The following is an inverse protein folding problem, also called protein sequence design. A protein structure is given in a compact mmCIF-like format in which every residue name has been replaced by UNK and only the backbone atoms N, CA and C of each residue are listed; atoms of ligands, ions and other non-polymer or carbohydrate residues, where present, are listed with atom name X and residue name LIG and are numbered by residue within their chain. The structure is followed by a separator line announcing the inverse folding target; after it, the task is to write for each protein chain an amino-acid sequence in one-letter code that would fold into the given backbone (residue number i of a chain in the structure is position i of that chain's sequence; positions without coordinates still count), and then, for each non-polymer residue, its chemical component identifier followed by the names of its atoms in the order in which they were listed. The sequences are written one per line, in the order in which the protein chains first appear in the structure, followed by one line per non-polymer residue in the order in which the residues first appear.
data_IF_398147737661
#
_entry.id   IF_398147737661
#
_cell.length_a   1.000
_cell.length_b   1.000
_cell.length_c   1.000
_cell.angle_alpha   90.00
_cell.angle_beta   90.00
_cell.angle_gamma   90.00
#
_symmetry.space_group_name_H-M   'P 1'
#
loop_
_entity.id
_entity.type
_entity.pdbx_description
1 polymer ?
#
# COMPACT_ATOMS: atom_id res chain seq x y z
N UNK A 1 -1.72 -18.36 -13.53
CA UNK A 1 -1.13 -16.69 -12.92
C UNK A 1 -0.76 -16.98 -11.81
N UNK A 2 0.07 -16.01 -10.80
CA UNK A 2 0.08 -15.92 -9.39
C UNK A 2 -0.19 -14.74 -8.97
N UNK A 3 -0.73 -14.29 -7.80
CA UNK A 3 -0.69 -13.04 -7.46
C UNK A 3 0.58 -12.59 -7.45
N UNK A 4 0.46 -10.84 -7.75
CA UNK A 4 2.09 -10.42 -8.14
C UNK A 4 2.01 -9.58 -6.75
N UNK A 5 3.26 -9.61 -6.51
CA UNK A 5 4.00 -8.97 -5.30
C UNK A 5 4.88 -8.08 -6.15
N UNK A 6 4.75 -6.68 -5.40
CA UNK A 6 5.10 -5.71 -5.67
C UNK A 6 5.77 -4.77 -4.69
N UNK A 7 6.59 -3.95 -4.76
CA UNK A 7 7.59 -3.27 -4.28
C UNK A 7 7.05 -1.98 -4.06
N UNK A 8 6.62 -1.07 -3.12
CA UNK A 8 6.51 0.29 -3.04
C UNK A 8 7.51 1.43 -2.96
N UNK A 9 7.62 2.05 -3.83
CA UNK A 9 8.65 2.96 -3.55
C UNK A 9 8.59 3.93 -2.10
N UNK A 10 7.39 4.14 -1.29
CA UNK A 10 7.88 4.33 -0.55
C UNK A 10 8.91 4.00 1.03
N UNK A 11 8.86 2.77 0.39
CA UNK A 11 10.06 1.36 1.23
C UNK A 11 11.53 2.50 1.52
N UNK A 12 12.18 3.07 -0.02
CA UNK A 12 12.99 3.23 -0.12
C UNK A 12 13.32 5.01 0.22
N UNK A 13 12.32 5.34 0.19
CA UNK A 13 12.42 7.17 0.66
C UNK A 13 13.33 7.36 1.46
N UNK A 14 14.17 8.31 1.16
CA UNK A 14 14.32 9.36 0.35
C UNK A 14 15.29 9.03 -0.71
N UNK A 15 15.80 7.65 -1.03
CA UNK A 15 16.61 7.49 -1.78
C UNK A 15 16.18 7.00 -3.17
N UNK A 16 15.28 7.64 -3.87
CA UNK A 16 14.78 7.68 -4.93
C UNK A 16 14.15 6.42 -5.94
N UNK A 17 13.14 6.69 -6.56
CA UNK A 17 12.44 5.47 -7.17
C UNK A 17 13.60 4.99 -8.47
N UNK A 18 14.61 5.27 -8.70
CA UNK A 18 15.33 4.58 -9.44
C UNK A 18 15.77 3.31 -8.66
N UNK A 19 16.18 3.57 -7.60
CA UNK A 19 17.01 2.71 -6.65
C UNK A 19 15.68 1.62 -6.50
N UNK A 20 14.63 1.83 -5.99
CA UNK A 20 13.52 0.73 -6.05
C UNK A 20 13.38 -0.38 -7.38
N UNK A 21 13.28 0.51 -8.25
CA UNK A 21 13.06 -0.78 -9.68
C UNK A 21 14.52 -1.47 -9.76
N UNK A 22 15.68 -0.98 -9.15
CA UNK A 22 16.85 -1.79 -9.06
C UNK A 22 16.84 -2.80 -8.20
N UNK A 23 16.40 -2.62 -6.86
CA UNK A 23 16.09 -3.65 -5.21
C UNK A 23 15.38 -4.41 -5.71
N UNK A 24 13.77 -4.17 -6.24
CA UNK A 24 12.63 -4.68 -6.68
C UNK A 24 13.07 -6.24 -7.78
N UNK A 25 14.19 -5.56 -9.02
CA UNK A 25 14.80 -6.53 -9.87
C UNK A 25 15.61 -7.53 -9.28
N UNK A 26 16.52 -6.68 -8.00
CA UNK A 26 17.66 -7.72 -7.59
C UNK A 26 16.92 -8.54 -6.34
N UNK A 27 15.92 -8.63 -6.14
CA UNK A 27 15.18 -9.68 -5.01
C UNK A 27 14.08 -10.13 -5.86
N UNK A 28 13.74 -9.84 -6.79
CA UNK A 28 13.12 -11.02 -7.36
C UNK A 28 10.89 -10.43 -7.24
N UNK A 29 11.03 -8.94 -6.62
CA UNK A 29 9.45 -8.54 -7.17
C UNK A 29 8.99 -8.32 -8.47
N UNK A 30 7.71 -8.84 -8.33
CA UNK A 30 7.17 -8.92 -10.00
C UNK A 30 6.88 -7.57 -10.05
N UNK A 31 7.00 -6.80 -9.50
CA UNK A 31 7.26 -4.79 -9.97
C UNK A 31 7.34 -3.90 -8.75
N UNK A 32 6.72 -3.05 -9.45
CA UNK A 32 7.02 -1.67 -8.81
C UNK A 32 5.54 -0.62 -8.26
N UNK A 33 4.86 -0.59 -6.91
CA UNK A 33 4.36 0.46 -6.88
C UNK A 33 5.17 1.94 -6.86
N UNK A 34 4.44 2.79 -7.39
CA UNK A 34 4.97 4.30 -7.67
C UNK A 34 4.46 5.42 -6.69
N UNK A 35 4.76 5.35 -5.61
CA UNK A 35 4.39 6.73 -4.61
C UNK A 35 4.62 7.68 -5.48
N UNK A 36 4.02 8.82 -5.76
CA UNK A 36 4.24 10.11 -6.51
C UNK A 36 4.57 10.87 -5.52
N UNK A 37 5.29 11.34 -5.77
CA UNK A 37 6.22 12.39 -4.34
C UNK A 37 6.77 13.79 -5.07
N UNK A 38 7.25 14.40 -4.34
CA UNK A 38 7.95 15.56 -4.28
C UNK A 38 9.42 15.23 -5.82
N UNK A 39 9.65 14.37 -5.44
CA UNK A 39 10.91 13.71 -6.65
C UNK A 39 9.95 13.92 -7.90
N UNK A 40 10.77 14.53 -8.85
CA UNK A 40 9.99 14.83 -10.01
C UNK A 40 9.98 13.80 -11.09
N UNK A 41 11.38 12.49 -10.75
CA UNK A 41 11.13 11.09 -11.37
C UNK A 41 9.85 10.66 -11.04
N UNK A 42 9.01 10.66 -10.14
CA UNK A 42 7.93 9.66 -9.46
C UNK A 42 6.69 10.42 -10.44
N UNK A 43 7.01 11.35 -10.78
CA UNK A 43 5.86 12.35 -12.19
C UNK A 43 6.34 12.17 -13.32
N UNK A 44 7.35 11.63 -13.53
CA UNK A 44 8.14 11.48 -15.15
C UNK A 44 7.53 10.33 -15.62
N UNK A 45 6.18 9.99 -16.67
CA UNK A 45 6.09 9.14 -17.13
C UNK A 45 7.56 8.41 -18.30
N UNK A 46 8.02 9.06 -18.88
CA UNK A 46 9.17 8.81 -19.80
C UNK A 46 10.16 8.08 -18.93
N UNK A 47 10.41 8.76 -17.83
CA UNK A 47 11.46 8.06 -17.04
C UNK A 47 11.35 6.87 -16.19
N UNK A 48 10.14 7.19 -15.98
CA UNK A 48 9.37 5.42 -15.14
C UNK A 48 9.21 4.74 -16.18
N UNK A 49 8.92 4.56 -17.43
CA UNK A 49 9.09 3.53 -18.64
C UNK A 49 9.98 3.19 -18.45
N UNK A 50 11.26 4.09 -18.64
CA UNK A 50 12.36 3.52 -18.93
C UNK A 50 13.11 2.79 -17.70
N UNK A 51 13.15 3.17 -16.58
CA UNK A 51 13.17 2.40 -15.90
C UNK A 51 12.24 0.75 -15.53
N UNK A 52 11.14 0.90 -16.01
CA UNK A 52 10.41 -0.29 -15.79
C UNK A 52 11.52 -1.39 -16.95
N UNK A 53 11.37 -0.94 -17.95
CA UNK A 53 12.35 -1.18 -19.36
C UNK A 53 13.95 -2.01 -19.08
N UNK A 54 14.29 -0.65 -18.14
CA UNK A 54 15.87 -1.36 -17.81
C UNK A 54 15.97 -2.35 -16.59
N UNK A 55 15.12 -2.42 -15.53
CA UNK A 55 15.31 -3.31 -14.47
C UNK A 55 13.93 -4.41 -14.74
N UNK A 56 13.62 -4.50 -16.17
CA UNK A 56 12.46 -5.82 -16.25
C UNK A 56 11.03 -5.80 -15.38
N UNK A 57 11.04 -4.76 -14.69
CA UNK A 57 9.82 -4.57 -13.59
C UNK A 57 8.71 -3.51 -13.75
N UNK A 58 7.46 -4.51 -14.33
CA UNK A 58 6.59 -3.51 -14.21
C UNK A 58 5.55 -2.56 -13.43
N UNK A 59 4.97 -1.69 -13.80
CA UNK A 59 4.82 -0.70 -12.64
C UNK A 59 3.38 -1.09 -12.71
N UNK A 60 3.05 -1.40 -11.11
CA UNK A 60 1.97 -2.50 -10.52
C UNK A 60 0.65 -1.77 -10.51
N UNK A 61 1.54 -0.24 -10.01
CA UNK A 61 0.17 0.58 -8.86
C UNK A 61 0.97 1.92 -9.12
N UNK A 62 -0.51 2.99 -9.05
CA UNK A 62 0.72 4.46 -8.93
C UNK A 62 -0.18 4.81 -7.91
N UNK A 63 0.79 5.51 -6.70
CA UNK A 63 0.06 5.73 -5.36
C UNK A 63 -0.50 7.20 -5.32
N UNK A 64 -1.61 7.91 -5.25
CA UNK A 64 -1.85 9.23 -5.71
C UNK A 64 -0.87 10.26 -4.86
N UNK A 65 -0.57 11.54 -5.35
CA UNK A 65 -0.30 12.52 -3.86
C UNK A 65 -0.91 13.25 -3.19
N UNK A 66 -2.06 12.29 -2.71
CA UNK A 66 -2.97 12.73 -1.58
C UNK A 66 -2.84 13.21 -0.91
N UNK A 67 -1.89 13.12 -0.07
CA UNK A 67 -1.57 13.38 1.31
C UNK A 67 -0.85 15.18 1.47
N UNK A 68 -1.41 15.49 2.76
CA UNK A 68 -0.91 17.42 2.77
C UNK A 68 0.15 17.34 2.50
N UNK A 69 1.67 17.04 2.37
CA UNK A 69 3.05 16.98 2.43
C UNK A 69 3.14 17.30 0.68
N UNK A 70 2.38 16.51 -0.04
CA UNK A 70 2.19 16.63 -1.71
C UNK A 70 1.70 17.74 -2.30
N UNK A 71 1.07 18.90 -1.29
CA UNK A 71 0.13 20.15 -2.06
C UNK A 71 0.77 20.80 -3.26
N UNK A 72 2.07 20.62 -3.19
CA UNK A 72 2.73 20.90 -5.02
C UNK A 72 3.03 20.09 -5.88
N UNK A 73 2.73 18.94 -5.78
CA UNK A 73 2.97 17.63 -6.74
C UNK A 73 1.37 17.85 -7.14
N UNK A 74 1.20 17.32 -9.04
CA UNK A 74 0.04 17.78 -9.59
C UNK A 74 -0.94 18.86 -9.87
N UNK A 75 -0.65 19.59 -8.47
CA UNK A 75 -1.12 20.57 -8.58
C UNK A 75 -1.75 20.79 -7.50
N UNK A 76 -2.74 22.27 -6.71
CA UNK A 76 -3.34 22.61 -5.53
C UNK A 76 -4.73 21.53 -5.60
N UNK A 77 -5.40 21.47 -6.51
CA UNK A 77 -6.79 20.65 -6.64
C UNK A 77 -6.66 19.10 -6.40
N UNK A 78 -7.38 18.55 -5.49
CA UNK A 78 -7.31 17.45 -5.15
C UNK A 78 -7.63 15.95 -6.65
N UNK A 79 -8.74 16.51 -7.53
CA UNK A 79 -9.77 16.29 -8.61
C UNK A 79 -8.29 15.40 -9.67
N UNK A 80 -7.33 16.96 -10.01
CA UNK A 80 -6.41 17.07 -10.57
C UNK A 80 -4.73 16.12 -10.46
N UNK A 81 -4.97 15.89 -9.05
CA UNK A 81 -4.23 14.79 -8.46
C UNK A 81 -4.26 13.52 -9.23
N UNK A 82 -5.83 13.38 -8.64
CA UNK A 82 -6.11 11.89 -8.76
C UNK A 82 -6.61 11.70 -10.72
N UNK A 83 -6.77 12.25 -11.46
CA UNK A 83 -6.69 12.59 -12.98
C UNK A 83 -5.19 12.58 -13.43
N UNK A 84 -4.63 13.09 -13.20
CA UNK A 84 -3.08 13.10 -13.35
C UNK A 84 -2.51 11.77 -13.18
N UNK A 85 -2.58 11.03 -11.93
CA UNK A 85 -2.28 9.84 -11.25
C UNK A 85 -3.27 8.74 -12.26
N UNK A 86 -4.12 8.30 -12.78
CA UNK A 86 -4.50 8.25 -13.57
C UNK A 86 -4.10 8.38 -15.18
N UNK A 87 -3.67 9.15 -15.34
CA UNK A 87 -2.91 8.88 -16.58
C UNK A 87 -1.79 8.53 -16.83
N UNK A 88 -0.91 8.99 -15.57
CA UNK A 88 0.03 8.53 -15.37
C UNK A 88 0.32 6.55 -15.33
N UNK A 89 -0.69 6.36 -14.63
CA UNK A 89 -1.14 4.61 -14.30
C UNK A 89 -1.28 3.97 -15.70
N UNK A 90 -2.09 4.57 -16.88
CA UNK A 90 -2.06 4.38 -18.53
C UNK A 90 -1.15 4.53 -19.01
N UNK A 91 -0.52 5.58 -18.52
CA UNK A 91 1.27 5.67 -19.45
C UNK A 91 2.01 4.43 -19.12
N UNK A 92 2.13 4.37 -17.98
CA UNK A 92 2.92 3.07 -17.52
C UNK A 92 2.02 1.79 -17.64
N UNK A 93 0.62 1.12 -17.91
CA UNK A 93 0.27 0.23 -17.94
C UNK A 93 -0.06 -0.50 -16.66
N UNK A 94 0.25 -0.01 -16.00
CA UNK A 94 -0.46 -0.36 -14.24
C UNK A 94 -2.34 -0.04 -14.22
N UNK A 95 -2.38 -1.26 -13.70
CA UNK A 95 -3.95 -1.08 -13.75
C UNK A 95 -4.59 -0.41 -12.49
N UNK A 96 -4.02 -0.27 -11.29
CA UNK A 96 -4.76 -0.18 -10.29
C UNK A 96 -3.98 1.50 -9.77
N UNK A 97 -4.59 2.43 -9.11
CA UNK A 97 -4.36 3.97 -9.08
C UNK A 97 -4.76 3.96 -7.02
N UNK A 98 -4.04 3.88 -6.23
CA UNK A 98 -4.02 4.11 -4.79
C UNK A 98 -4.54 5.12 -4.71
N UNK A 99 -5.64 5.80 -3.39
CA UNK A 99 -5.80 7.06 -3.06
C UNK A 99 -6.33 6.58 -1.73
N UNK A 100 -5.25 8.07 -1.13
CA UNK A 100 -6.26 7.99 0.37
C UNK A 100 -7.62 8.99 0.20
N UNK A 101 -8.73 8.40 1.41
CA UNK A 101 -10.01 9.57 1.45
C UNK A 101 -9.29 10.83 1.74
N UNK A 102 -10.31 11.89 1.49
CA UNK A 102 -9.74 13.31 1.52
C UNK A 102 -9.77 13.42 3.39
N UNK A 103 -9.09 14.65 3.39
CA UNK A 103 -9.19 15.44 5.07
C UNK A 103 -10.77 15.65 5.15
N UNK A 104 -11.08 15.67 6.37
CA UNK A 104 -12.48 16.39 6.21
C UNK A 104 -12.73 17.62 6.37
N UNK A 105 -11.37 18.42 6.45
CA UNK A 105 -11.59 20.03 5.99
C UNK A 105 -11.68 20.03 4.57
N UNK A 106 -11.06 19.34 3.44
CA UNK A 106 -11.49 19.37 2.14
C UNK A 106 -12.70 18.89 1.68
N UNK A 107 -13.88 20.00 2.31
CA UNK A 107 -15.52 19.84 2.35
C UNK A 107 -15.48 20.09 0.95
N UNK A 108 -15.19 20.62 -0.28
CA UNK A 108 -15.98 20.57 -1.59
C UNK A 108 -14.99 19.19 -2.47
N UNK A 109 -13.84 18.66 -1.68
CA UNK A 109 -13.51 17.65 -2.55
C UNK A 109 -14.40 16.68 -1.98
N UNK A 110 -14.17 16.27 -0.22
CA UNK A 110 -14.84 15.23 0.76
C UNK A 110 -16.40 14.94 0.08
N UNK A 111 -17.59 15.90 0.02
CA UNK A 111 -18.61 16.04 -0.34
C UNK A 111 -18.89 15.13 -1.92
N UNK A 112 -18.18 15.00 -2.80
CA UNK A 112 -18.12 14.34 -4.03
C UNK A 112 -17.17 13.28 -4.23
N UNK A 113 -16.52 12.65 -3.09
CA UNK A 113 -15.69 11.93 -2.91
C UNK A 113 -16.01 10.53 -3.75
N UNK A 114 -16.71 9.76 -2.94
CA UNK A 114 -17.22 8.60 -3.43
C UNK A 114 -18.04 8.47 -4.51
N UNK A 115 -18.80 9.56 -5.26
CA UNK A 115 -19.36 9.30 -6.35
C UNK A 115 -18.25 9.81 -7.72
N UNK A 116 -17.20 10.58 -7.17
CA UNK A 116 -16.22 11.30 -8.39
C UNK A 116 -15.12 10.11 -8.42
N UNK A 117 -14.89 9.11 -7.47
CA UNK A 117 -14.09 8.21 -7.34
C UNK A 117 -15.39 7.00 -8.39
N UNK A 118 -16.34 6.71 -8.48
CA UNK A 118 -16.95 5.59 -9.19
C UNK A 118 -17.17 6.35 -10.43
N UNK A 119 -17.23 7.58 -10.80
CA UNK A 119 -16.90 8.35 -12.15
C UNK A 119 -16.11 7.86 -12.75
N UNK A 120 -15.19 8.29 -12.36
CA UNK A 120 -13.68 8.14 -13.04
C UNK A 120 -13.55 6.72 -13.03
N UNK A 121 -13.94 5.43 -12.31
CA UNK A 121 -13.58 4.08 -12.56
C UNK A 121 -14.54 4.24 -13.74
N UNK A 122 -16.00 4.28 -13.60
CA UNK A 122 -16.86 3.63 -14.81
C UNK A 122 -16.17 4.12 -16.42
N UNK A 123 -15.58 5.87 -16.02
CA UNK A 123 -15.30 6.81 -17.25
C UNK A 123 -13.82 5.91 -17.93
N UNK A 124 -13.14 5.54 -17.31
CA UNK A 124 -11.41 5.32 -17.50
C UNK A 124 -11.03 4.04 -17.52
N UNK A 125 -12.06 2.90 -16.95
CA UNK A 125 -11.61 1.51 -16.49
C UNK A 125 -10.70 1.33 -15.60
N UNK A 126 -9.96 1.89 -15.01
CA UNK A 126 -8.78 2.25 -13.88
C UNK A 126 -9.65 1.67 -12.49
N UNK A 127 -8.96 1.16 -11.88
CA UNK A 127 -9.15 0.77 -10.77
C UNK A 127 -8.70 1.81 -9.27
N UNK A 128 -9.95 2.54 -8.88
CA UNK A 128 -9.29 3.27 -7.97
C UNK A 128 -9.16 2.65 -6.59
N UNK A 129 -8.09 2.35 -6.00
CA UNK A 129 -8.31 1.54 -5.17
C UNK A 129 -8.09 2.31 -3.72
N UNK A 130 -9.42 2.76 -3.13
CA UNK A 130 -9.30 3.77 -2.26
C UNK A 130 -8.72 3.03 -0.71
N UNK A 131 -7.69 3.68 0.31
CA UNK A 131 -7.19 3.33 1.06
C UNK A 131 -7.83 3.24 2.54
N UNK A 132 -8.04 1.66 3.28
CA UNK A 132 -8.15 2.69 4.69
C UNK A 132 -7.06 2.78 5.74
N UNK A 133 -7.59 4.16 6.35
CA UNK A 133 -6.68 4.85 7.06
C UNK A 133 -6.86 4.45 8.66
N UNK A 134 -6.88 5.88 9.16
CA UNK A 134 -6.72 5.29 10.83
C UNK A 134 -7.51 6.39 11.39
N UNK A 135 -7.69 6.59 12.23
CA UNK A 135 -8.48 7.44 13.67
C UNK A 135 -6.88 8.54 14.13
N UNK A 136 -6.55 9.64 14.22
CA UNK A 136 -5.49 10.48 15.10
C UNK A 136 -5.69 10.34 16.47
N UNK A 137 -4.85 9.99 17.15
CA UNK A 137 -4.63 10.03 18.43
C UNK A 137 -3.47 11.15 19.03
N UNK A 138 -4.01 11.59 19.90
CA UNK A 138 -3.10 12.31 20.54
C UNK A 138 -1.72 11.58 21.48
N UNK A 139 -0.44 11.94 20.99
CA UNK A 139 0.72 11.11 21.83
C UNK A 139 0.96 11.04 23.00
N UNK A 140 -0.13 11.70 23.90
CA UNK A 140 -0.41 11.60 25.15
C UNK A 140 -1.46 10.11 25.75
N UNK A 141 -0.53 9.00 26.40
CA UNK A 141 -0.93 7.84 26.96
C UNK A 141 -1.91 8.14 27.40
N UNK A 142 -2.58 8.89 28.04
CA UNK A 142 -3.67 8.88 28.89
C UNK A 142 -4.89 9.74 27.98
N UNK A 143 -4.45 9.64 27.05
CA UNK A 143 -5.75 10.41 25.98
C UNK A 143 -6.29 9.19 25.46
N UNK A 144 -7.49 9.06 25.64
CA UNK A 144 -8.81 8.31 25.08
C UNK A 144 -9.32 8.77 23.83
N UNK A 145 -9.23 10.01 23.27
CA UNK A 145 -9.71 10.77 22.45
C UNK A 145 -8.88 10.15 20.82
N UNK A 146 -10.11 10.07 20.38
CA UNK A 146 -9.97 9.88 18.97
C UNK A 146 -10.57 11.01 17.94
N UNK A 147 -10.02 11.49 16.97
CA UNK A 147 -10.11 12.35 16.01
C UNK A 147 -10.51 11.59 14.76
N UNK A 148 -11.66 11.74 13.79
CA UNK A 148 -11.66 11.36 12.51
C UNK A 148 -11.10 12.28 11.95
N UNK A 149 -10.10 12.38 11.17
CA UNK A 149 -9.10 13.10 9.91
C UNK A 149 -9.83 13.27 8.67
N UNK A 150 -10.66 11.74 8.26
CA UNK A 150 -10.80 11.65 6.81
C UNK A 150 -12.22 11.42 6.74
N UNK A 151 -12.94 11.87 5.43
CA UNK A 151 -13.70 11.93 5.04
C UNK A 151 -14.31 11.11 4.03
N UNK A 152 -15.21 10.18 3.89
CA UNK A 152 -16.31 9.95 4.90
C UNK A 152 -16.35 9.40 5.95
N UNK A 153 -14.93 8.72 5.61
CA UNK A 153 -14.13 8.25 7.32
C UNK A 153 -13.56 7.45 6.93
N UNK A 154 -12.57 6.96 7.38
CA UNK A 154 -11.34 6.10 7.78
C UNK A 154 -10.95 4.93 7.42
N UNK A 155 -12.45 3.96 7.29
CA UNK A 155 -12.99 3.02 7.36
C UNK A 155 -13.69 2.90 5.94
N UNK A 156 -12.88 2.04 4.76
CA UNK A 156 -13.67 2.27 3.44
C UNK A 156 -15.14 0.87 3.32
N UNK A 157 -14.95 0.25 4.75
CA UNK A 157 -16.43 -0.82 4.23
C UNK A 157 -17.32 -0.29 4.47
N UNK A 158 -18.29 -0.46 3.45
CA UNK A 158 -19.61 0.00 3.07
C UNK A 158 -19.41 1.36 2.59
N UNK A 159 -18.63 1.58 2.40
CA UNK A 159 -18.93 3.30 1.90
C UNK A 159 -18.99 3.19 0.48
N UNK A 160 -19.24 2.16 -0.23
CA UNK A 160 -19.50 2.10 -1.60
C UNK A 160 -18.59 2.38 -2.87
N UNK A 161 -17.19 1.98 -2.56
CA UNK A 161 -16.35 1.46 -3.13
C UNK A 161 -16.63 0.65 -4.06
N UNK A 162 -15.85 0.82 -5.47
CA UNK A 162 -15.62 -0.75 -6.20
C UNK A 162 -14.31 -1.23 -6.16
N UNK A 163 -13.27 -0.63 -5.63
CA UNK A 163 -12.22 -1.00 -5.67
C UNK A 163 -11.56 -0.51 -4.17
N UNK A 164 -10.60 -1.35 -3.82
CA UNK A 164 -10.12 -1.04 -2.06
C UNK A 164 -8.58 -1.29 -2.21
N UNK A 165 -7.97 -0.61 -1.42
CA UNK A 165 -6.76 -0.92 -0.99
C UNK A 165 -6.78 -1.23 0.53
N UNK A 166 -6.38 -2.34 1.32
CA UNK A 166 -6.29 -2.65 2.37
C UNK A 166 -4.72 -2.38 2.78
N UNK A 167 -4.46 -1.31 3.77
CA UNK A 167 -2.98 -1.23 4.25
C UNK A 167 -3.45 -1.86 5.58
N UNK A 168 -2.41 -2.68 6.09
CA UNK A 168 -2.73 -3.90 7.21
C UNK A 168 -1.77 -2.85 8.62
N UNK A 169 -0.94 -1.97 8.05
CA UNK A 169 -0.25 -1.10 9.22
C UNK A 169 -1.62 -0.17 9.75
N UNK A 170 -2.12 0.77 8.40
CA UNK A 170 -2.58 1.30 9.08
C UNK A 170 -4.07 0.59 9.82
N UNK A 171 -4.62 -0.39 9.50
CA UNK A 171 -5.47 -1.33 9.99
C UNK A 171 -5.09 -1.20 11.87
N UNK A 172 -3.96 -1.99 12.06
CA UNK A 172 -3.26 -2.18 13.05
C UNK A 172 -3.43 -0.81 14.01
N UNK A 173 -2.76 0.17 13.74
CA UNK A 173 -2.67 1.54 13.77
C UNK A 173 -4.20 2.05 14.48
N UNK A 174 -5.65 1.77 13.82
CA UNK A 174 -6.66 1.66 13.94
C UNK A 174 -7.37 1.18 15.37
N UNK A 175 -6.51 -0.08 15.47
CA UNK A 175 -6.74 -0.96 16.45
C UNK A 175 -7.74 -2.02 15.54
N UNK A 176 -8.14 -1.76 14.64
CA UNK A 176 -9.03 -3.27 13.49
C UNK A 176 -8.16 -4.12 13.36
N UNK A 177 -8.99 -5.43 12.85
CA UNK A 177 -8.27 -6.34 12.14
C UNK A 177 -8.02 -6.43 11.35
N UNK A 178 -7.02 -6.44 10.48
CA UNK A 178 -6.78 -6.97 9.25
C UNK A 178 -7.97 -8.42 8.35
N UNK A 179 -7.59 -8.94 9.18
CA UNK A 179 -8.05 -10.18 8.64
C UNK A 179 -9.64 -10.27 8.43
N UNK A 180 -10.33 -9.51 9.73
CA UNK A 180 -11.96 -9.36 9.28
C UNK A 180 -12.32 -7.84 8.72
N UNK A 181 -11.14 -7.40 8.49
CA UNK A 181 -11.33 -6.11 7.54
C UNK A 181 -11.08 -6.74 6.01
N UNK A 182 -10.65 -7.14 5.80
CA UNK A 182 -10.41 -7.98 3.95
C UNK A 182 -11.44 -8.86 4.15
N UNK A 183 -12.29 -9.52 4.99
CA UNK A 183 -13.45 -10.35 4.82
C UNK A 183 -14.79 -9.35 4.25
N UNK A 184 -14.40 -8.38 5.33
CA UNK A 184 -15.85 -7.34 5.34
C UNK A 184 -15.76 -6.75 3.66
N UNK A 185 -14.65 -6.39 3.39
CA UNK A 185 -14.23 -5.60 1.79
C UNK A 185 -14.71 -6.58 1.07
N UNK A 186 -14.76 -8.23 1.04
CA UNK A 186 -14.76 -9.22 -0.01
C UNK A 186 -14.57 -8.45 -1.17
N UNK A 187 -15.01 -8.83 -2.47
CA UNK A 187 -14.70 -8.52 -3.96
C UNK A 187 -14.40 -7.25 -4.07
N UNK A 188 -14.35 -6.28 -3.47
CA UNK A 188 -14.07 -4.91 -3.73
C UNK A 188 -12.60 -4.44 -2.90
N UNK A 189 -12.00 -5.51 -2.36
CA UNK A 189 -10.75 -5.77 -2.34
C UNK A 189 -9.62 -6.22 -3.51
N UNK A 190 -8.73 -5.13 -3.72
CA UNK A 190 -8.07 -5.54 -5.06
C UNK A 190 -6.87 -4.87 -4.51
N UNK A 191 -6.23 -3.85 -3.84
CA UNK A 191 -4.86 -3.95 -3.97
C UNK A 191 -4.67 -4.32 -2.01
N UNK A 192 -3.21 -4.38 -1.64
CA UNK A 192 -2.93 -4.93 -0.39
C UNK A 192 -1.45 -4.07 -0.16
N UNK A 193 -1.70 -3.41 0.63
CA UNK A 193 -0.45 -2.96 1.19
C UNK A 193 -0.09 -4.01 2.59
N UNK A 194 1.04 -4.92 1.99
CA UNK A 194 1.60 -5.98 2.74
C UNK A 194 2.78 -5.38 3.92
N UNK A 195 1.90 -4.96 4.83
CA UNK A 195 2.77 -4.34 6.39
C UNK A 195 2.28 -5.04 7.79
N UNK A 196 2.87 -4.59 8.30
CA UNK A 196 2.78 -5.23 9.77
C UNK A 196 2.48 -3.78 10.88
N UNK A 197 1.98 -3.82 11.81
CA UNK A 197 1.99 -2.82 12.90
C UNK A 197 1.15 -3.29 14.36
N UNK A 198 1.13 -2.25 15.22
CA UNK A 198 0.17 -2.42 16.26
C UNK A 198 -0.39 -1.18 16.40
N UNK A 199 -1.52 -1.40 17.62
CA UNK A 199 -2.11 -0.15 17.88
C UNK A 199 -1.92 0.56 18.79
N UNK A 200 -1.97 2.55 17.90
CA UNK A 200 -1.12 3.18 18.77
C UNK A 200 -1.88 4.74 17.42
N UNK A 201 -0.46 5.78 18.46
CA UNK A 201 -0.38 6.53 17.53
C UNK A 201 0.12 6.78 16.20
N UNK A 202 0.74 5.95 15.96
CA UNK A 202 1.86 5.93 15.35
C UNK A 202 1.38 5.04 14.03
N UNK A 203 1.38 5.14 12.36
CA UNK A 203 1.76 4.33 11.81
C UNK A 203 2.95 3.80 11.58
N UNK A 204 3.35 2.35 11.79
CA UNK A 204 4.66 2.09 11.94
C UNK A 204 4.61 1.43 10.89
N UNK A 205 4.79 0.84 10.30
CA UNK A 205 4.94 0.13 8.84
C UNK A 205 5.94 -1.05 8.69
N UNK A 206 5.58 -2.30 10.06
CA UNK A 206 6.28 -3.02 10.34
C UNK A 206 6.72 -3.94 9.14
N UNK A 207 7.24 -4.87 9.58
CA UNK A 207 7.75 -5.99 8.61
C UNK A 207 7.18 -6.80 8.58
N UNK A 208 6.17 -7.85 8.37
CA UNK A 208 5.12 -8.83 8.22
C UNK A 208 5.70 -9.68 9.67
N UNK A 209 4.94 -10.28 10.65
CA UNK A 209 5.19 -10.48 11.71
C UNK A 209 5.66 -9.94 12.52
N UNK A 210 6.15 -8.69 12.64
CA UNK A 210 6.49 -8.08 13.53
C UNK A 210 5.37 -7.34 14.23
N UNK A 211 4.41 -6.77 14.38
CA UNK A 211 3.40 -6.36 14.14
C UNK A 211 2.68 -7.66 15.16
N UNK A 212 1.08 -7.16 15.56
CA UNK A 212 0.24 -7.87 15.98
C UNK A 212 -1.07 -8.48 15.09
N UNK A 213 -1.01 -7.91 13.54
CA UNK A 213 -1.77 -8.65 12.58
C UNK A 213 -1.56 -10.02 11.95
N UNK A 214 -2.62 -10.89 12.02
CA UNK A 214 -2.66 -12.19 10.91
C UNK A 214 -2.01 -11.60 9.78
N UNK A 215 -1.19 -10.93 9.21
CA UNK A 215 -0.60 -11.37 8.05
C UNK A 215 -0.96 -12.71 7.18
N UNK A 216 -0.30 -13.52 7.53
CA UNK A 216 -0.32 -14.83 6.99
C UNK A 216 -1.87 -14.86 6.69
N UNK A 217 -3.16 -14.75 7.60
CA UNK A 217 -4.44 -15.50 7.84
C UNK A 217 -4.79 -14.03 6.58
N UNK A 218 -4.43 -12.85 6.05
CA UNK A 218 -5.09 -12.51 5.40
C UNK A 218 -4.36 -12.86 4.07
N UNK A 219 -3.57 -12.65 3.69
CA UNK A 219 -2.69 -13.58 2.62
C UNK A 219 -3.40 -14.63 1.94
N UNK A 220 -3.88 -15.84 3.09
CA UNK A 220 -4.38 -16.85 2.66
C UNK A 220 -6.13 -16.57 2.34
N UNK A 221 -6.50 -15.67 2.92
CA UNK A 221 -8.06 -15.84 2.32
C UNK A 221 -7.98 -14.60 1.21
N UNK A 222 -7.10 -13.83 0.90
CA UNK A 222 -6.77 -13.50 -0.48
C UNK A 222 -7.02 -14.77 -1.58
N UNK A 223 -6.25 -15.69 -1.41
CA UNK A 223 -6.14 -16.70 -2.44
C UNK A 223 -7.47 -17.63 -2.38
N UNK A 224 -7.78 -17.48 -1.12
CA UNK A 224 -9.16 -18.64 -1.10
C UNK A 224 -10.20 -17.60 -1.44
N UNK A 225 -10.60 -16.29 -1.66
CA UNK A 225 -11.60 -15.96 -2.44
C UNK A 225 -11.26 -15.23 -3.77
N UNK A 226 -10.60 -15.57 -4.36
CA UNK A 226 -10.21 -15.22 -6.00
C UNK A 226 -10.14 -13.96 -5.96
N UNK A 227 -8.68 -13.66 -5.24
CA UNK A 227 -8.06 -11.75 -5.44
C UNK A 227 -7.53 -12.45 -6.48
N UNK A 228 -6.90 -13.19 -7.09
CA UNK A 228 -6.06 -13.26 -8.72
C UNK A 228 -6.94 -12.96 -9.42
N UNK A 229 -7.79 -13.78 -9.23
CA UNK A 229 -9.17 -13.81 -10.76
C UNK A 229 -9.54 -12.65 -11.04
N UNK A 230 -9.14 -11.38 -9.68
CA UNK A 230 -9.87 -10.24 -10.15
C UNK A 230 -9.12 -9.46 -10.26
N UNK A 231 -7.53 -9.55 -10.50
CA UNK A 231 -6.58 -8.78 -10.93
C UNK A 231 -6.06 -8.43 -9.39
N UNK A 232 -6.20 -8.90 -8.55
CA UNK A 232 -5.76 -8.59 -7.12
C UNK A 232 -4.01 -8.60 -7.16
N UNK A 233 -3.27 -7.29 -6.69
CA UNK A 233 -2.15 -7.08 -6.22
C UNK A 233 -1.37 -6.81 -4.29
N UNK A 234 -0.53 -7.03 -4.45
CA UNK A 234 0.17 -7.42 -3.47
C UNK A 234 1.26 -6.10 -3.20
N UNK A 235 1.45 -5.66 -2.00
CA UNK A 235 2.57 -4.63 -2.47
C UNK A 235 3.04 -4.64 -1.27
N UNK A 236 4.44 -4.49 -0.65
CA UNK A 236 4.83 -4.28 -0.15
C UNK A 236 5.54 -3.07 0.45
N UNK A 237 4.85 -2.42 1.43
CA UNK A 237 4.89 -1.20 1.86
C UNK A 237 5.51 -0.80 3.15
N UNK A 238 6.55 -1.18 3.48
CA UNK A 238 7.37 -1.36 5.05
C UNK A 238 7.90 -0.03 5.23
N UNK A 239 8.12 0.69 6.20
CA UNK A 239 9.35 1.66 6.57
C UNK A 239 10.56 0.91 6.69
N UNK A 240 11.43 1.63 5.81
CA UNK A 240 13.07 1.11 6.19
C UNK A 240 14.08 1.85 6.27
N UNK A 241 13.78 3.28 6.48
CA UNK A 241 14.22 4.49 6.68
C UNK A 241 15.44 4.55 7.55
N UNK A 242 15.63 3.91 8.92
CA UNK A 242 15.99 3.91 9.82
C UNK A 242 17.33 2.34 9.92
N UNK A 243 16.96 1.83 8.91
CA UNK A 243 17.68 0.54 8.40
C UNK A 243 18.96 1.08 7.73
N UNK A 244 19.86 -0.29 8.26
CA UNK A 244 21.34 0.46 7.02
C UNK A 244 21.14 -0.38 5.52
N UNK A 245 21.86 -0.42 4.46
CA UNK A 245 21.13 -0.94 3.63
C UNK A 245 21.49 -2.29 3.55
N UNK A 246 22.21 -3.29 4.27
CA UNK A 246 21.71 -4.22 4.21
C UNK A 246 20.94 -4.75 5.21
N UNK A 247 20.59 -4.42 6.37
CA UNK A 247 18.75 -4.45 7.01
C UNK A 247 17.95 -4.18 6.06
N UNK A 248 18.07 -3.26 5.24
CA UNK A 248 17.06 -2.62 4.49
C UNK A 248 16.55 -4.11 3.21
N UNK A 249 17.71 -4.54 2.73
CA UNK A 249 17.71 -5.45 1.61
C UNK A 249 17.55 -6.78 2.29
N UNK A 250 17.88 -7.51 3.32
CA UNK A 250 17.34 -8.65 3.86
C UNK A 250 15.83 -8.11 4.55
N UNK A 251 15.57 -7.28 5.20
CA UNK A 251 14.23 -7.31 5.86
C UNK A 251 13.10 -6.80 4.67
N UNK A 252 13.63 -6.64 3.30
CA UNK A 252 12.61 -6.54 2.01
C UNK A 252 12.78 -8.04 1.42
N UNK A 253 13.60 -8.45 1.12
CA UNK A 253 13.88 -10.19 0.94
C UNK A 253 13.07 -10.97 1.90
N UNK A 254 12.85 -10.63 3.11
CA UNK A 254 11.81 -12.19 4.36
C UNK A 254 10.53 -11.55 4.35
N UNK A 255 10.14 -9.71 3.41
CA UNK A 255 9.12 -9.99 3.38
C UNK A 255 8.67 -10.18 2.02
N UNK A 256 9.15 -10.30 0.79
CA UNK A 256 8.73 -10.90 -0.07
C UNK A 256 8.84 -12.81 0.24
N UNK A 257 9.66 -12.91 0.43
CA UNK A 257 9.87 -14.63 0.63
C UNK A 257 8.41 -14.91 1.86
N UNK A 258 7.76 -14.11 3.18
CA UNK A 258 6.58 -14.47 3.48
C UNK A 258 5.64 -13.89 2.55
N UNK A 259 5.57 -13.31 1.87
CA UNK A 259 4.12 -12.80 0.99
C UNK A 259 4.13 -13.94 0.04
N UNK A 260 5.22 -14.90 -0.92
CA UNK A 260 5.14 -16.05 -1.69
C UNK A 260 5.09 -17.25 -0.39
N UNK A 261 5.34 -17.54 0.24
CA UNK A 261 4.82 -18.49 1.08
C UNK A 261 3.59 -18.63 1.25
N UNK A 262 2.96 -17.76 1.81
CA UNK A 262 1.51 -18.00 2.11
C UNK A 262 0.54 -17.36 0.76
N UNK A 263 1.02 -17.05 -0.19
CA UNK A 263 -0.01 -16.57 -1.51
C UNK A 263 -0.08 -18.09 -2.83
N UNK A 264 0.94 -19.10 -2.27
CA UNK A 264 1.35 -20.07 -2.85
C UNK A 264 0.68 -21.79 -2.16
N UNK A 265 0.19 -20.99 -1.38
CA UNK A 265 0.00 -21.91 -1.08
C UNK A 265 0.50 -23.75 -0.08
N UNK A 266 -0.02 -24.62 0.74
CA UNK A 266 0.51 -25.84 1.19
C UNK A 266 1.05 -26.66 0.07
N UNK A 267 1.11 -26.43 -1.20
CA UNK A 267 1.14 -27.53 -2.62
C UNK A 267 2.41 -27.16 -3.20
N UNK A 268 3.33 -26.47 -3.01
CA UNK A 268 4.46 -26.05 -3.46
C UNK A 268 5.86 -25.81 -2.58
N UNK A 269 5.98 -26.94 -2.05
CA UNK A 269 7.28 -26.53 -1.16
C UNK A 269 8.43 -27.34 -2.02
N UNK A 270 9.18 -26.26 -2.70
CA UNK A 270 10.86 -26.98 -2.73
C UNK A 270 11.26 -26.12 -1.69
N UNK A 271 12.33 -26.81 -1.31
CA UNK A 271 13.27 -26.21 -0.15
C UNK A 271 13.90 -24.89 -0.11
N UNK A 272 13.39 -24.16 0.47
CA UNK A 272 14.33 -22.93 0.94
C UNK A 272 13.87 -22.09 2.59
N UNK A 273 15.18 -23.18 3.24
CA UNK A 273 15.34 -23.00 4.55
C UNK A 273 15.57 -21.30 4.91
N UNK A 274 14.60 -20.85 5.32
CA UNK A 274 15.07 -19.17 5.99
C UNK A 274 15.21 -19.07 7.30
N UNK A 275 16.40 -18.85 8.02
CA UNK A 275 16.61 -19.14 9.76
C UNK A 275 15.49 -17.65 10.22
N UNK A 276 14.86 -17.91 11.32
CA UNK A 276 13.69 -17.38 11.94
C UNK A 276 14.56 -16.00 12.54
N UNK A 277 13.96 -15.09 12.24
CA UNK A 277 14.61 -13.73 12.66
C UNK A 277 14.81 -14.01 14.30
N UNK A 278 15.62 -13.32 14.90
CA UNK A 278 15.83 -13.25 16.27
C UNK A 278 14.92 -11.89 16.88
N UNK A 279 14.13 -12.37 17.69
CA UNK A 279 12.94 -11.29 18.57
C UNK A 279 13.95 -9.97 19.39
N UNK A 280 13.70 -9.29 18.82
CA UNK A 280 14.54 -8.43 19.76
C UNK A 280 13.52 -7.93 20.67
N UNK A 281 13.88 -7.88 21.80
CA UNK A 281 12.61 -7.03 23.42
C UNK A 281 13.23 -6.00 23.65
N UNK A 282 11.93 -5.10 23.22
CA UNK A 282 12.21 -3.91 23.49
C UNK A 282 12.13 -3.50 25.10
N UNK A 283 13.27 -2.64 25.60
CA UNK A 283 13.35 -2.78 27.00
C UNK A 283 12.47 -1.45 27.45
N UNK A 284 10.89 -1.58 28.06
CA UNK A 284 10.27 -1.04 28.42
C UNK A 284 10.78 0.06 29.24
N UNK A 285 11.62 1.19 28.96
CA UNK A 285 11.79 2.27 30.66
C UNK A 285 10.91 3.49 30.34
#
# INVERSE_FOLDING_TARGET
MSIPVGLSSACLMPAGVENTFALAARLGYDGVEVMVWSERATQDFRLLSALAERYGQPVLAVHAPTLLLTRGVFGPDPWDKVDRSIELAFALGAPNVVLHPPFFWQTRYARGFVAGVALRETTTGMHLCVENMFTWRPRDARSTREFQAYSPTWDPVGQGYHSVTLDISHAATSGSDALAMARALGPTLRHLHLTDGVPGFRDDHLLPGQGNQDCAGVLAHLVATGFEERGGQVVVEVKTGSMSAAERREGLASALAFAREHLEGEGRTENVHVPAPKRRRYRTT
#
